data_IF_126000795852
#
_entry.id   IF_126000795852
#
_cell.length_a   1.000
_cell.length_b   1.000
_cell.length_c   1.000
_cell.angle_alpha   90.00
_cell.angle_beta   90.00
_cell.angle_gamma   90.00
#
_symmetry.space_group_name_H-M   'P 1'
#
loop_
_entity.id
_entity.type
_entity.pdbx_description
1 polymer ?
#
# COMPACT_ATOMS: atom_id res chain seq x y z
N UNK A 1 -29.93 1.81 -36.25
CA UNK A 1 -29.66 2.99 -35.33
C UNK A 1 -28.19 3.09 -34.66
N UNK A 2 -27.22 3.60 -34.99
CA UNK A 2 -26.76 3.90 -34.39
C UNK A 2 -26.20 3.91 -32.79
N UNK A 3 -25.48 2.94 -32.15
CA UNK A 3 -25.23 3.16 -31.01
C UNK A 3 -25.31 4.66 -30.27
N UNK A 4 -25.70 4.62 -29.51
CA UNK A 4 -26.08 5.50 -28.25
C UNK A 4 -24.73 5.78 -27.64
N UNK A 5 -23.77 7.18 -27.24
CA UNK A 5 -22.71 7.45 -27.41
C UNK A 5 -23.08 6.81 -25.50
N UNK A 6 -21.63 6.08 -25.37
CA UNK A 6 -22.10 5.92 -23.69
C UNK A 6 -21.81 6.45 -22.70
N UNK A 7 -22.84 7.12 -21.63
CA UNK A 7 -22.57 8.25 -20.77
C UNK A 7 -21.51 7.51 -19.51
N UNK A 8 -20.45 8.31 -19.83
CA UNK A 8 -19.35 8.90 -18.87
C UNK A 8 -18.90 8.69 -17.70
N UNK A 9 -19.92 9.77 -17.41
CA UNK A 9 -20.32 10.31 -16.13
C UNK A 9 -21.16 9.68 -15.12
N UNK A 10 -20.49 9.21 -13.74
CA UNK A 10 -21.08 8.28 -12.59
C UNK A 10 -21.12 9.33 -11.52
N UNK A 11 -22.25 9.16 -11.17
CA UNK A 11 -22.82 10.64 -9.85
C UNK A 11 -23.46 9.66 -8.94
N UNK A 12 -22.47 10.23 -7.78
CA UNK A 12 -22.54 9.16 -6.30
C UNK A 12 -23.12 9.82 -5.53
N UNK A 13 -24.04 10.02 -4.46
CA UNK A 13 -24.40 10.78 -3.33
C UNK A 13 -23.91 9.92 -2.25
N UNK A 14 -22.91 10.61 -1.64
CA UNK A 14 -22.32 10.45 -0.08
C UNK A 14 -23.09 10.96 0.89
N UNK A 15 -23.68 9.99 1.95
CA UNK A 15 -24.36 10.24 2.95
C UNK A 15 -23.68 11.36 3.72
N UNK A 16 -21.99 11.43 4.31
CA UNK A 16 -21.56 12.12 4.84
C UNK A 16 -20.08 12.95 4.35
N UNK A 17 -19.67 13.74 4.46
CA UNK A 17 -18.45 14.49 4.16
C UNK A 17 -17.13 13.33 3.99
N UNK A 18 -16.67 13.25 3.17
CA UNK A 18 -14.91 12.84 3.90
C UNK A 18 -14.08 13.68 5.11
N UNK A 19 -13.44 12.54 5.87
CA UNK A 19 -12.44 13.45 6.68
C UNK A 19 -11.12 13.84 6.49
N UNK A 20 -10.80 13.10 5.21
CA UNK A 20 -9.30 13.36 4.58
C UNK A 20 -9.30 12.47 3.30
N UNK A 21 -7.85 12.42 2.84
CA UNK A 21 -7.25 11.58 1.47
C UNK A 21 -5.82 11.23 1.75
N UNK A 22 -5.37 11.71 2.83
CA UNK A 22 -3.80 10.46 3.56
C UNK A 22 -4.32 9.10 3.90
N UNK A 23 -4.23 8.15 3.30
CA UNK A 23 -4.45 6.98 4.05
C UNK A 23 -4.10 6.67 5.55
N UNK A 24 -2.88 7.06 5.45
CA UNK A 24 -2.38 6.82 7.06
C UNK A 24 -3.17 7.57 8.02
N UNK A 25 -4.01 8.43 8.00
CA UNK A 25 -4.90 9.13 8.96
C UNK A 25 -6.43 8.38 8.94
N UNK A 26 -6.49 7.72 8.04
CA UNK A 26 -7.85 7.21 7.80
C UNK A 26 -8.56 6.43 8.54
N UNK A 27 -9.84 6.35 8.89
CA UNK A 27 -11.15 5.52 9.95
C UNK A 27 -11.95 5.51 9.69
N UNK A 28 -12.53 5.84 8.26
CA UNK A 28 -13.88 6.20 7.97
C UNK A 28 -14.20 5.52 6.24
N UNK A 29 -15.19 5.15 6.24
CA UNK A 29 -15.54 4.04 4.87
C UNK A 29 -15.50 5.20 4.06
N UNK A 30 -15.96 6.25 3.62
CA UNK A 30 -16.49 7.05 2.94
C UNK A 30 -14.87 7.66 2.35
N UNK A 31 -14.07 8.27 2.99
CA UNK A 31 -13.03 8.46 2.60
C UNK A 31 -12.11 7.17 2.04
N UNK A 32 -12.17 6.38 2.34
CA UNK A 32 -11.74 5.03 1.73
C UNK A 32 -12.23 4.63 0.49
N UNK A 33 -13.52 4.64 0.33
CA UNK A 33 -13.90 4.73 -1.11
C UNK A 33 -13.21 5.70 -2.33
N UNK A 34 -13.24 6.98 -1.28
CA UNK A 34 -12.61 7.78 -2.44
C UNK A 34 -11.31 7.88 -2.70
N UNK A 35 -10.24 7.52 -1.82
CA UNK A 35 -8.64 7.02 -1.71
C UNK A 35 -7.97 5.40 -3.25
N UNK A 36 -9.74 4.59 -2.46
CA UNK A 36 -9.70 3.75 -3.23
C UNK A 36 -9.55 4.06 -4.86
N UNK A 37 -9.83 5.02 -4.97
CA UNK A 37 -9.90 5.66 -6.50
C UNK A 37 -8.77 6.63 -7.06
N UNK A 38 -7.71 6.75 -5.69
CA UNK A 38 -6.96 7.91 -6.21
C UNK A 38 -5.54 7.23 -6.04
N UNK A 39 -5.10 5.74 -5.22
CA UNK A 39 -3.73 5.20 -5.01
C UNK A 39 -3.94 3.79 -5.73
N UNK A 40 -3.10 3.41 -5.98
CA UNK A 40 -3.22 1.53 -6.27
C UNK A 40 -2.11 1.04 -5.52
N UNK A 41 -2.83 -0.40 -4.76
CA UNK A 41 -1.75 -1.40 -4.15
C UNK A 41 -1.43 -2.33 -4.90
N UNK A 42 -0.19 -2.78 -4.63
CA UNK A 42 0.33 -4.07 -5.50
C UNK A 42 -0.62 -4.93 -6.27
N UNK A 43 -1.66 -5.50 -5.45
CA UNK A 43 -2.41 -6.73 -5.78
C UNK A 43 -4.59 -6.16 -5.52
N UNK A 44 -5.08 -6.75 -6.23
CA UNK A 44 -6.59 -6.63 -6.11
C UNK A 44 -7.11 -7.54 -6.20
N UNK A 45 -8.54 -7.86 -5.69
CA UNK A 45 -9.47 -8.81 -6.08
C UNK A 45 -10.17 -8.42 -7.38
N UNK A 46 -10.12 -9.79 -8.07
CA UNK A 46 -11.08 -9.63 -9.35
C UNK A 46 -12.42 -9.67 -9.19
N UNK A 47 -13.63 -9.04 -9.36
CA UNK A 47 -14.77 -8.26 -8.79
C UNK A 47 -15.91 -9.74 -9.42
N UNK A 48 -15.07 -9.99 -10.65
CA UNK A 48 -16.04 -11.80 -11.14
C UNK A 48 -15.58 -12.11 -11.20
N UNK A 49 -14.81 -12.95 -10.57
CA UNK A 49 -13.91 -14.33 -9.86
C UNK A 49 -14.66 -14.96 -8.96
N UNK A 50 -15.38 -15.58 -9.28
CA UNK A 50 -15.60 -17.06 -8.34
C UNK A 50 -15.05 -18.39 -8.78
N UNK A 51 -14.39 -18.80 -7.51
CA UNK A 51 -14.14 -18.35 -6.37
C UNK A 51 -12.91 -16.77 -6.10
N UNK A 52 -13.04 -16.28 -4.84
CA UNK A 52 -12.55 -15.10 -4.75
C UNK A 52 -11.05 -14.90 -5.23
N UNK A 53 -10.41 -13.98 -5.89
CA UNK A 53 -9.31 -14.28 -6.68
C UNK A 53 -8.37 -13.16 -6.25
N UNK A 54 -7.18 -13.17 -6.09
CA UNK A 54 -6.24 -11.46 -5.41
C UNK A 54 -5.46 -12.01 -7.36
N UNK A 55 -5.40 -10.69 -7.85
CA UNK A 55 -4.70 -10.27 -9.09
C UNK A 55 -3.86 -9.69 -9.06
N UNK A 56 -2.47 -9.15 -9.38
CA UNK A 56 -2.02 -8.15 -9.97
C UNK A 56 -2.15 -6.60 -10.30
N UNK A 57 -2.15 -5.93 -9.35
CA UNK A 57 -2.62 -4.17 -9.69
C UNK A 57 -0.99 -3.43 -10.31
N UNK A 58 -0.39 -2.79 -9.02
CA UNK A 58 0.90 -2.66 -9.50
C UNK A 58 1.81 -3.64 -9.44
N UNK A 59 1.53 -4.67 -8.94
CA UNK A 59 2.59 -5.92 -8.97
C UNK A 59 2.48 -6.50 -10.63
N UNK A 60 3.60 -7.10 -11.07
CA UNK A 60 3.89 -7.49 -12.10
C UNK A 60 3.02 -8.68 -12.35
N UNK A 61 3.66 -9.47 -11.39
CA UNK A 61 3.16 -11.25 -11.19
C UNK A 61 2.72 -11.66 -9.92
N UNK A 62 2.20 -12.43 -9.96
CA UNK A 62 1.90 -13.06 -8.93
C UNK A 62 3.83 -13.27 -7.70
N UNK A 63 3.41 -13.04 -6.67
CA UNK A 63 4.79 -13.30 -5.46
C UNK A 63 5.35 -14.61 -5.43
N UNK A 64 6.78 -14.22 -5.47
CA UNK A 64 7.61 -15.35 -5.14
C UNK A 64 7.56 -15.65 -3.64
N UNK A 65 6.51 -16.73 -3.02
CA UNK A 65 6.41 -16.75 -1.62
C UNK A 65 7.22 -17.90 -1.49
N UNK A 66 8.38 -17.75 0.03
CA UNK A 66 9.20 -19.09 0.24
C UNK A 66 8.39 -19.87 0.66
N UNK A 67 8.82 -21.07 1.16
CA UNK A 67 8.01 -22.76 1.71
C UNK A 67 7.43 -22.33 2.99
N UNK A 68 8.08 -21.77 3.57
CA UNK A 68 7.54 -21.40 5.20
C UNK A 68 6.46 -20.03 5.12
N UNK A 69 6.10 -19.51 4.14
CA UNK A 69 5.18 -17.87 4.24
C UNK A 69 5.28 -17.04 4.90
N UNK A 70 7.12 -16.72 5.13
CA UNK A 70 7.24 -15.78 5.86
C UNK A 70 8.64 -14.90 4.64
N UNK A 71 8.83 -15.34 3.72
CA UNK A 71 9.15 -14.44 2.63
C UNK A 71 8.70 -13.95 1.11
N UNK A 72 8.41 -12.86 1.26
CA UNK A 72 7.78 -12.40 -0.33
C UNK A 72 7.93 -11.48 -0.76
N UNK A 73 8.52 -11.77 -2.20
CA UNK A 73 9.37 -11.06 -2.90
C UNK A 73 8.03 -10.97 -4.35
N UNK A 74 7.85 -9.61 -4.16
CA UNK A 74 6.72 -8.68 -5.32
C UNK A 74 7.69 -7.83 -6.15
N UNK A 75 7.54 -8.58 -7.77
CA UNK A 75 8.15 -7.69 -8.63
C UNK A 75 6.83 -6.80 -9.04
N UNK A 76 7.17 -5.06 -9.29
CA UNK A 76 6.48 -4.29 -9.94
C UNK A 76 6.42 -3.80 -11.55
N UNK A 77 5.72 -3.28 -11.78
CA UNK A 77 4.99 -2.95 -13.41
C UNK A 77 6.21 -2.06 -13.54
N UNK A 78 6.95 -1.49 -14.53
CA UNK A 78 7.37 -0.45 -14.80
C UNK A 78 6.42 0.56 -16.20
N UNK A 79 7.05 1.69 -15.57
CA UNK A 79 6.50 2.71 -16.68
C UNK A 79 4.95 3.05 -15.56
N UNK A 80 4.84 2.64 -14.72
CA UNK A 80 4.11 3.24 -13.95
C UNK A 80 4.18 4.64 -13.31
N UNK A 81 3.51 5.93 -13.02
CA UNK A 81 3.95 7.47 -12.83
C UNK A 81 2.17 7.69 -11.80
N UNK A 82 3.09 8.41 -10.90
CA UNK A 82 2.38 9.28 -10.19
C UNK A 82 1.58 10.45 -10.81
N UNK A 83 0.54 10.74 -10.72
CA UNK A 83 -0.20 12.24 -10.97
C UNK A 83 0.75 13.06 -11.27
N UNK A 84 0.64 14.07 -11.74
CA UNK A 84 1.92 15.56 -11.87
C UNK A 84 1.37 16.63 -10.39
N UNK A 85 2.60 16.19 -10.09
CA UNK A 85 2.41 17.17 -8.52
C UNK A 85 3.89 17.84 -8.54
N UNK A 86 3.62 19.25 -7.79
CA UNK A 86 4.60 20.34 -7.38
C UNK A 86 5.85 19.75 -7.14
N UNK A 87 5.76 18.14 -5.99
CA UNK A 87 6.40 18.08 -5.01
C UNK A 87 7.51 17.47 -5.96
N UNK A 88 7.12 16.90 -7.34
CA UNK A 88 8.15 16.19 -8.23
C UNK A 88 8.62 17.17 -8.98
N UNK A 89 8.80 18.85 -8.68
CA UNK A 89 9.03 20.09 -9.44
C UNK A 89 9.38 19.60 -11.14
N UNK A 90 8.03 19.04 -11.38
CA UNK A 90 7.80 19.34 -12.76
C UNK A 90 8.41 18.17 -13.61
N UNK A 91 8.49 17.32 -12.95
CA UNK A 91 9.68 15.98 -13.55
C UNK A 91 8.15 14.71 -13.13
N UNK A 92 7.94 13.73 -14.12
CA UNK A 92 6.99 12.94 -14.18
C UNK A 92 7.98 11.73 -13.07
N UNK A 93 7.39 11.67 -11.75
CA UNK A 93 7.44 10.75 -10.82
C UNK A 93 7.07 9.25 -11.23
N UNK A 94 7.83 8.14 -11.35
CA UNK A 94 7.91 6.81 -11.72
C UNK A 94 7.49 6.22 -10.62
N UNK A 95 6.24 5.38 -10.19
CA UNK A 95 6.19 4.51 -9.11
C UNK A 95 6.77 3.61 -9.03
N UNK A 96 7.16 2.95 -7.65
CA UNK A 96 9.41 1.92 -7.35
C UNK A 96 8.42 1.22 -5.93
N UNK A 97 9.75 0.37 -5.87
CA UNK A 97 9.57 -0.37 -4.44
C UNK A 97 9.64 0.59 -3.42
N UNK A 98 10.39 1.39 -3.25
CA UNK A 98 10.83 2.01 -2.81
C UNK A 98 9.89 3.51 -2.17
N UNK A 99 8.42 3.11 -3.15
CA UNK A 99 7.38 4.34 -2.29
C UNK A 99 6.58 3.37 -1.50
N UNK A 100 6.34 2.21 -2.10
CA UNK A 100 5.93 1.02 -0.57
C UNK A 100 6.73 1.17 0.38
N UNK A 101 7.76 1.09 0.47
CA UNK A 101 8.64 1.10 1.77
C UNK A 101 8.38 2.08 2.37
N UNK A 102 7.92 3.42 1.76
CA UNK A 102 7.82 4.78 2.99
C UNK A 102 6.29 4.65 2.99
N UNK A 103 5.85 4.52 2.08
CA UNK A 103 4.26 4.44 2.34
C UNK A 103 4.02 3.80 3.84
N UNK A 104 4.84 2.33 3.94
CA UNK A 104 4.34 1.18 5.09
C UNK A 104 5.30 1.94 6.29
N UNK A 105 6.23 2.35 6.12
CA UNK A 105 6.77 3.48 7.09
C UNK A 105 6.44 4.32 7.72
N UNK A 106 5.47 5.25 6.77
CA UNK A 106 4.49 6.20 7.55
C UNK A 106 3.51 5.85 8.88
N UNK A 107 3.34 4.43 8.39
CA UNK A 107 2.11 3.78 9.38
C UNK A 107 2.95 3.65 10.18
N UNK A 108 4.10 3.32 10.31
CA UNK A 108 4.88 3.14 11.48
C UNK A 108 6.11 4.17 12.11
N UNK A 109 5.59 5.47 11.69
CA UNK A 109 6.03 6.56 12.45
C UNK A 109 4.71 7.03 13.65
N UNK A 110 5.03 7.10 14.63
CA UNK A 110 3.97 7.51 16.02
C UNK A 110 3.59 8.87 16.10
N UNK A 111 4.02 9.67 15.21
CA UNK A 111 4.16 10.97 14.59
C UNK A 111 2.76 11.12 13.88
N UNK A 112 2.72 9.97 12.87
CA UNK A 112 1.40 10.11 12.27
C UNK A 112 -0.02 9.72 12.84
N UNK A 113 -0.11 9.09 13.62
CA UNK A 113 -0.87 8.55 15.24
C UNK A 113 -1.91 7.48 14.37
N UNK A 114 -1.26 6.62 12.84
CA UNK A 114 -1.89 6.15 12.10
C UNK A 114 -3.51 4.82 12.54
N UNK A 115 -4.19 4.88 12.25
CA UNK A 115 -5.33 4.33 12.99
C UNK A 115 -5.12 2.80 12.25
N UNK A 116 -5.09 2.72 11.23
CA UNK A 116 -3.94 1.72 10.68
C UNK A 116 -2.96 0.79 10.97
N UNK A 117 -2.20 1.13 12.17
CA UNK A 117 -0.77 0.68 12.09
C UNK A 117 -1.21 -1.10 12.94
N UNK A 118 -2.37 -1.34 13.32
CA UNK A 118 -2.12 -2.63 13.95
C UNK A 118 -2.19 -3.64 13.33
N UNK A 119 -2.67 -3.26 11.82
CA UNK A 119 -2.09 -4.26 10.66
C UNK A 119 -0.87 -4.78 10.18
N UNK A 120 -0.54 -3.35 10.49
CA UNK A 120 1.26 -3.83 9.98
C UNK A 120 2.21 -4.49 11.54
N UNK A 121 1.64 -4.36 12.65
CA UNK A 121 2.28 -4.34 13.99
C UNK A 121 1.58 -5.89 13.93
N UNK A 122 0.53 -6.44 13.59
CA UNK A 122 0.21 -7.78 13.41
C UNK A 122 0.98 -8.77 12.34
N UNK A 123 1.31 -8.06 11.57
CA UNK A 123 1.69 -8.63 10.74
C UNK A 123 3.10 -9.30 10.65
N UNK A 124 3.68 -8.88 12.01
CA UNK A 124 4.99 -9.27 12.26
C UNK A 124 6.03 -8.77 11.01
N UNK A 125 6.44 -8.00 10.52
CA UNK A 125 7.27 -7.55 9.62
C UNK A 125 8.42 -7.20 10.26
N UNK A 126 9.79 -8.34 9.95
CA UNK A 126 10.92 -8.13 10.86
C UNK A 126 11.93 -6.66 10.82
N UNK A 127 12.08 -6.31 12.28
CA UNK A 127 12.30 -5.13 12.50
C UNK A 127 11.88 -3.92 12.57
N UNK A 128 10.11 -4.11 11.70
CA UNK A 128 9.56 -2.71 12.22
C UNK A 128 8.66 -1.97 12.92
N UNK A 129 8.32 -3.31 13.59
CA UNK A 129 8.16 -2.88 15.11
C UNK A 129 9.61 -2.15 16.52
N UNK A 130 10.11 -2.93 15.74
CA UNK A 130 11.22 -2.41 16.55
C UNK A 130 11.69 -0.85 16.07
N UNK A 131 11.52 -0.45 15.26
CA UNK A 131 11.78 0.88 14.83
C UNK A 131 11.22 1.46 15.05
N UNK A 132 9.46 1.81 15.51
CA UNK A 132 8.12 1.91 16.11
C UNK A 132 8.92 1.86 17.51
N UNK A 133 9.12 1.09 17.88
CA UNK A 133 9.39 1.11 19.18
C UNK A 133 10.58 1.99 20.30
N UNK A 134 11.65 1.62 18.96
CA UNK A 134 12.96 2.74 19.31
C UNK A 134 12.32 4.14 19.25
N UNK A 135 11.86 4.76 17.99
CA UNK A 135 11.16 6.08 17.88
C UNK A 135 9.99 6.40 19.28
N UNK A 136 9.40 5.56 19.59
CA UNK A 136 8.88 5.99 20.84
C UNK A 136 9.52 6.32 22.02
N UNK A 137 10.22 5.04 22.21
CA UNK A 137 11.63 5.56 23.68
C UNK A 137 12.19 6.91 23.69
N UNK A 138 12.79 6.71 22.15
CA UNK A 138 13.24 7.82 21.97
C UNK A 138 13.61 9.53 21.73
N UNK A 139 11.73 9.24 21.34
CA UNK A 139 11.40 10.37 21.42
C UNK A 139 11.71 11.60 19.88
N UNK A 140 12.04 10.91 18.96
CA UNK A 140 13.03 11.45 18.02
C UNK A 140 12.71 11.20 16.25
N UNK A 141 12.38 12.32 15.85
CA UNK A 141 11.58 12.04 14.35
C UNK A 141 12.46 10.45 13.94
N UNK A 142 11.27 9.98 12.93
CA UNK A 142 10.85 8.35 12.40
C UNK A 142 12.02 8.76 11.34
N UNK A 143 13.22 7.90 11.67
CA UNK A 143 14.44 7.53 10.96
C UNK A 143 13.85 6.92 9.34
N UNK A 144 13.24 7.67 8.05
CA UNK A 144 13.31 7.11 6.95
C UNK A 144 13.93 6.07 6.69
N UNK A 145 15.13 6.56 6.38
CA UNK A 145 16.64 6.16 5.56
C UNK A 145 16.71 4.92 6.12
N UNK A 146 16.67 4.49 7.56
CA UNK A 146 17.08 3.20 8.78
C UNK A 146 16.23 2.12 7.64
N UNK A 147 17.20 1.39 6.74
CA UNK A 147 17.00 0.27 6.64
C UNK A 147 15.95 -0.87 7.42
N UNK A 148 15.17 -1.57 7.33
CA UNK A 148 14.02 -2.91 7.78
C UNK A 148 13.92 -3.86 7.22
N UNK A 149 14.94 -4.92 8.11
CA UNK A 149 15.08 -6.18 7.55
C UNK A 149 14.03 -7.05 6.81
N UNK A 150 12.69 -7.02 7.53
CA UNK A 150 11.58 -7.45 6.62
C UNK A 150 11.04 -6.61 5.99
N UNK A 151 11.35 -5.43 5.44
CA UNK A 151 10.67 -4.63 4.21
C UNK A 151 11.87 -3.76 3.75
N UNK A 152 12.34 -4.38 2.14
CA UNK A 152 12.89 -4.04 1.34
C UNK A 152 13.07 -3.27 0.31
N UNK A 153 13.27 -2.28 -0.83
CA UNK A 153 12.96 -2.48 -2.19
C UNK A 153 14.33 -3.56 -2.65
N UNK A 154 14.29 -3.89 -2.62
CA UNK A 154 15.74 -4.77 -3.30
C UNK A 154 16.04 -4.29 -4.77
N UNK A 155 15.49 -3.74 -5.43
CA UNK A 155 15.94 -2.69 -6.77
C UNK A 155 14.67 -2.09 -6.49
N UNK A 156 14.84 -0.81 -7.92
CA UNK A 156 13.66 -0.40 -8.36
C UNK A 156 12.64 -0.86 -8.25
N UNK A 157 12.05 -1.94 -8.93
CA UNK A 157 11.36 -2.57 -9.04
C UNK A 157 10.53 -3.83 -8.54
N UNK A 158 11.07 -4.12 -7.27
CA UNK A 158 10.96 -5.35 -6.28
C UNK A 158 11.03 -5.35 -5.30
N UNK A 159 10.32 -5.49 -4.22
CA UNK A 159 9.51 -5.32 -2.79
C UNK A 159 9.99 -6.50 -2.70
N UNK A 160 10.92 -6.90 -1.48
CA UNK A 160 10.55 -7.90 -0.50
C UNK A 160 9.94 -7.60 1.05
N UNK A 161 9.38 -8.07 1.28
CA UNK A 161 8.59 -8.30 2.93
C UNK A 161 8.82 -9.83 3.25
N UNK A 162 9.84 -9.86 4.59
CA UNK A 162 9.61 -10.86 5.49
C UNK A 162 9.03 -10.26 6.84
N UNK A 163 8.37 -11.43 6.93
CA UNK A 163 7.82 -11.98 8.44
C UNK A 163 8.29 -12.39 9.54
N UNK A 164 8.07 -12.83 11.17
CA UNK A 164 8.69 -13.19 11.90
C UNK A 164 7.86 -14.50 12.00
N UNK A 165 6.34 -14.71 11.39
CA UNK A 165 5.99 -15.79 11.56
C UNK A 165 4.90 -16.16 10.00
N UNK A 166 4.92 -17.49 10.03
CA UNK A 166 4.20 -17.44 8.70
C UNK A 166 2.89 -16.92 8.34
N UNK A 167 2.70 -16.25 6.93
CA UNK A 167 1.50 -15.18 7.05
C UNK A 167 1.00 -15.38 5.14
N UNK A 168 0.54 -16.43 5.13
CA UNK A 168 -0.08 -17.49 4.27
C UNK A 168 -1.21 -16.60 3.18
N UNK A 169 -1.60 -15.38 4.05
CA UNK A 169 -2.80 -14.48 3.76
C UNK A 169 -1.96 -12.80 3.55
N UNK A 170 -1.19 -13.35 3.63
CA UNK A 170 -0.03 -11.42 3.82
C UNK A 170 -0.47 -10.49 2.80
N UNK A 171 -0.75 -11.41 1.34
CA UNK A 171 -0.88 -10.12 0.47
C UNK A 171 -2.34 -9.73 0.00
N UNK A 172 -3.67 -10.78 0.93
CA UNK A 172 -4.82 -10.66 1.15
C UNK A 172 -5.19 -9.29 2.09
N UNK A 173 -3.67 -9.61 2.95
CA UNK A 173 -4.19 -8.48 4.26
C UNK A 173 -3.84 -6.99 3.99
N UNK A 174 -2.64 -7.30 3.81
CA UNK A 174 -1.66 -6.08 3.28
C UNK A 174 -1.55 -5.29 2.10
N UNK A 175 -1.97 -6.00 1.04
CA UNK A 175 -1.43 -5.84 -0.26
C UNK A 175 -2.59 -5.87 -1.28
N UNK A 176 -3.64 -6.00 -1.16
CA UNK A 176 -5.14 -6.08 -2.20
C UNK A 176 -6.00 -5.36 -2.01
N UNK A 177 -5.38 -4.30 -0.83
CA UNK A 177 -6.60 -3.29 -0.59
C UNK A 177 -6.04 -1.41 -0.98
N UNK A 178 -6.53 -1.09 -2.03
CA UNK A 178 -5.58 0.23 -2.70
C UNK A 178 -6.26 1.33 -2.02
N UNK A 179 -7.32 1.87 -0.51
CA UNK A 179 -7.86 2.26 -0.22
C UNK A 179 -6.56 3.18 1.18
N UNK A 180 -6.18 2.30 1.82
CA UNK A 180 -5.31 2.00 3.19
C UNK A 180 -3.55 1.66 2.40
N UNK A 181 -3.43 0.89 1.53
CA UNK A 181 -2.33 0.17 1.62
C UNK A 181 -1.49 0.75 -0.16
N UNK A 182 -2.05 1.78 -0.79
CA UNK A 182 -1.91 2.22 -2.09
C UNK A 182 -0.28 2.76 -1.99
N UNK A 183 -0.16 2.95 -3.21
CA UNK A 183 1.03 4.10 -3.39
C UNK A 183 0.91 5.12 -4.08
#
# INVERSE_FOLDING_TARGET
PPPATPVKTLRYAMRIAETGLDPVSLNDTYSRSLTAHIFEALYTFDPLARPVKVVPLIAASDPAVSADFRTYTIPLRHGIYFADDPAFKGRRREVTAADFVYSIKRFADPANKAPGWPSYEESGIVGLNELREQVLKAKKPFPYDTEVEGLRALDRYTLQVKTREPRPRLIEFLFAGSDLFGA
#
